data_IF_863921192494
#
_entry.id   IF_863921192494
#
_cell.length_a   1.000
_cell.length_b   1.000
_cell.length_c   1.000
_cell.angle_alpha   90.00
_cell.angle_beta   90.00
_cell.angle_gamma   90.00
#
_symmetry.space_group_name_H-M   'P 1'
#
loop_
_entity.id
_entity.type
_entity.pdbx_description
1 polymer ?
#
# COMPACT_ATOMS: atom_id res chain seq x y z
N UNK A 1 2.70 -3.23 -0.62
CA UNK A 1 1.73 -2.23 -1.90
C UNK A 1 2.59 -3.02 -2.94
N UNK A 2 2.63 -3.30 -4.28
CA UNK A 2 3.39 -3.51 -5.15
C UNK A 2 3.00 -2.49 -6.26
N UNK A 3 2.25 -2.23 -6.19
CA UNK A 3 2.11 -0.92 -6.96
C UNK A 3 0.60 0.60 -6.93
N UNK A 4 1.27 1.37 -6.46
CA UNK A 4 0.55 2.72 -5.44
C UNK A 4 0.69 3.93 -6.64
N UNK A 5 -0.17 4.17 -7.24
CA UNK A 5 -0.48 4.89 -8.66
C UNK A 5 -1.44 6.48 -7.71
N UNK A 6 -0.69 7.52 -7.15
CA UNK A 6 -1.04 8.96 -6.88
C UNK A 6 -1.15 9.84 -8.32
N UNK A 7 -2.46 10.13 -8.92
CA UNK A 7 -2.37 11.03 -9.48
C UNK A 7 -3.69 12.43 -9.26
N UNK A 8 -2.93 12.89 -8.60
CA UNK A 8 -3.83 14.64 -7.82
C UNK A 8 -4.77 14.94 -8.66
N UNK A 9 -4.46 14.97 -10.19
CA UNK A 9 -4.84 15.75 -10.76
C UNK A 9 -6.39 14.93 -11.83
N UNK A 10 -5.92 13.46 -11.40
CA UNK A 10 -7.56 13.09 -11.43
C UNK A 10 -8.62 12.73 -10.45
N UNK A 11 -9.60 13.83 -10.08
CA UNK A 11 -10.64 13.60 -9.46
C UNK A 11 -11.36 12.49 -9.12
N UNK A 12 -11.65 11.34 -9.89
CA UNK A 12 -12.06 10.18 -10.31
C UNK A 12 -11.90 8.80 -10.02
N UNK A 13 -9.88 9.25 -9.80
CA UNK A 13 -9.23 8.35 -9.55
C UNK A 13 -9.34 7.48 -8.16
N UNK A 14 -10.20 6.70 -7.31
CA UNK A 14 -10.00 5.79 -6.62
C UNK A 14 -8.89 5.54 -5.90
N UNK A 15 -7.72 5.17 -6.23
CA UNK A 15 -6.65 5.05 -5.69
C UNK A 15 -6.27 6.09 -5.18
N UNK A 16 -6.52 7.68 -5.30
CA UNK A 16 -6.26 8.45 -4.70
C UNK A 16 -6.81 9.13 -3.29
N UNK A 17 -7.70 8.42 -3.38
CA UNK A 17 -8.89 8.50 -2.03
C UNK A 17 -8.56 7.41 -1.40
N UNK A 18 -7.68 5.97 -1.63
CA UNK A 18 -7.50 5.04 -0.36
C UNK A 18 -5.89 6.05 -0.09
N UNK A 19 -5.17 6.76 -0.94
CA UNK A 19 -3.88 7.01 -0.45
C UNK A 19 -3.75 8.43 0.77
N UNK A 20 -5.33 9.07 0.05
CA UNK A 20 -5.31 10.52 0.75
C UNK A 20 -5.92 9.73 2.30
N UNK A 21 -6.59 8.56 2.49
CA UNK A 21 -7.10 7.98 3.47
C UNK A 21 -6.27 7.69 4.50
N UNK A 22 -4.96 7.56 4.12
CA UNK A 22 -3.78 6.76 4.97
C UNK A 22 -3.10 7.90 5.67
N UNK A 23 -3.21 9.03 4.64
CA UNK A 23 -3.10 10.83 5.62
C UNK A 23 -3.67 11.07 6.25
N UNK A 24 -4.91 10.82 6.19
CA UNK A 24 -6.12 11.52 6.98
C UNK A 24 -5.93 10.49 8.15
N UNK A 25 -5.90 9.19 8.56
CA UNK A 25 -5.51 8.40 9.40
C UNK A 25 -4.28 8.46 10.22
N UNK A 26 -3.22 9.15 9.84
CA UNK A 26 -2.30 9.64 10.18
C UNK A 26 -2.43 10.80 10.85
N UNK A 27 -3.04 11.66 10.29
CA UNK A 27 -3.60 13.02 11.28
C UNK A 27 -4.61 12.97 12.04
N UNK A 28 -5.30 11.49 12.12
CA UNK A 28 -5.64 11.49 13.35
C UNK A 28 -5.32 10.52 14.55
N UNK A 29 -4.13 10.12 14.12
CA UNK A 29 -3.08 10.22 15.40
C UNK A 29 -2.32 8.35 14.73
N UNK A 30 -3.66 7.94 13.98
CA UNK A 30 -2.81 6.00 13.50
C UNK A 30 -1.53 5.87 13.17
N UNK A 31 -0.79 4.85 13.98
CA UNK A 31 0.47 4.46 13.47
C UNK A 31 0.02 4.07 12.32
N UNK A 32 0.86 4.71 10.65
CA UNK A 32 0.14 4.32 9.13
C UNK A 32 1.48 4.17 9.07
N UNK A 33 1.90 2.49 8.81
CA UNK A 33 3.57 2.30 8.00
C UNK A 33 3.26 1.81 6.58
N UNK A 34 3.40 1.69 6.03
CA UNK A 34 3.44 1.51 3.96
C UNK A 34 4.82 0.94 3.60
N UNK A 35 5.04 -0.33 3.27
CA UNK A 35 6.01 -0.62 1.74
C UNK A 35 5.35 -0.54 0.81
N UNK A 36 6.57 -0.21 -0.21
CA UNK A 36 5.91 0.26 -1.61
C UNK A 36 6.90 -0.92 -2.43
N UNK A 37 7.01 -1.60 -3.26
CA UNK A 37 7.81 -1.97 -4.08
C UNK A 37 8.43 -0.83 -4.81
N UNK A 38 9.80 -1.24 -5.24
CA UNK A 38 10.25 -0.46 -6.10
C UNK A 38 11.67 -0.71 -6.49
N UNK A 39 12.30 -0.33 -8.05
CA UNK A 39 13.07 -0.95 -8.60
C UNK A 39 13.85 0.03 -9.12
N UNK A 40 14.75 -0.10 -9.67
CA UNK A 40 15.05 1.51 -10.82
C UNK A 40 15.70 0.76 -11.50
N UNK A 41 15.71 -0.39 -12.60
CA UNK A 41 15.80 -0.80 -13.73
C UNK A 41 13.82 -0.60 -14.48
N UNK A 42 13.00 -0.45 -13.62
CA UNK A 42 11.27 -0.78 -13.92
C UNK A 42 11.09 0.86 -14.42
N UNK A 43 10.95 1.37 -15.26
CA UNK A 43 10.74 2.73 -15.60
C UNK A 43 9.32 3.21 -15.11
N UNK A 44 8.25 2.08 -15.46
CA UNK A 44 6.74 1.93 -14.25
C UNK A 44 6.97 2.18 -12.85
N UNK A 45 7.85 1.92 -12.39
CA UNK A 45 8.27 2.70 -10.81
C UNK A 45 8.32 3.59 -10.52
N UNK A 46 8.24 4.64 -11.39
CA UNK A 46 8.44 5.81 -11.09
C UNK A 46 6.59 6.81 -10.81
N UNK A 47 5.89 5.84 -11.14
CA UNK A 47 4.31 6.08 -10.19
C UNK A 47 4.41 6.02 -9.14
N UNK A 48 5.43 4.59 -7.99
CA UNK A 48 5.33 4.60 -6.91
C UNK A 48 6.41 5.33 -6.00
N UNK A 49 7.30 6.14 -6.79
CA UNK A 49 8.33 7.26 -6.29
C UNK A 49 6.75 8.55 -6.02
N UNK A 50 6.20 8.72 -6.83
CA UNK A 50 4.99 9.84 -6.27
C UNK A 50 4.11 9.24 -5.58
N UNK A 51 3.86 8.19 -5.30
CA UNK A 51 2.82 7.75 -3.71
C UNK A 51 3.86 8.33 -2.29
N UNK A 52 5.18 7.37 -2.53
CA UNK A 52 5.99 7.84 -1.88
C UNK A 52 6.31 9.38 -1.52
N UNK A 53 6.52 9.72 -2.16
CA UNK A 53 6.98 11.51 -1.70
C UNK A 53 5.70 11.97 -1.45
N UNK A 54 4.68 11.67 -1.89
CA UNK A 54 3.17 12.07 -1.11
C UNK A 54 2.99 11.85 0.22
N UNK A 55 3.39 10.41 0.51
CA UNK A 55 2.88 10.18 1.86
C UNK A 55 3.58 10.17 2.64
N UNK A 56 5.08 10.07 2.58
CA UNK A 56 6.49 11.00 3.16
C UNK A 56 6.09 11.82 3.76
N UNK A 57 5.73 13.43 3.02
CA UNK A 57 6.13 14.33 3.11
C UNK A 57 4.75 14.78 4.04
N UNK A 58 4.03 13.79 3.74
CA UNK A 58 2.59 14.08 4.90
C UNK A 58 2.97 12.98 6.76
N UNK A 59 3.95 12.85 7.05
CA UNK A 59 4.26 11.85 7.78
C UNK A 59 4.00 10.71 8.13
N UNK A 60 3.76 10.24 7.07
CA UNK A 60 3.78 8.62 7.05
C UNK A 60 4.90 8.27 6.62
N UNK A 61 4.94 6.73 7.75
CA UNK A 61 6.27 6.32 7.31
C UNK A 61 5.75 5.26 6.30
N UNK A 62 7.23 5.50 5.58
CA UNK A 62 7.06 4.73 4.12
C UNK A 62 8.54 4.14 3.94
N UNK A 63 8.40 3.19 3.39
CA UNK A 63 9.85 2.29 3.12
C UNK A 63 9.23 2.32 1.16
N UNK A 64 10.22 1.86 0.70
CA UNK A 64 10.68 1.54 -0.44
C UNK A 64 11.99 -0.12 -0.91
N UNK A 65 10.82 -0.95 -1.14
CA UNK A 65 11.58 -2.10 -1.12
C UNK A 65 12.23 -2.47 -2.68
N UNK A 66 13.49 -2.29 -1.93
CA UNK A 66 14.58 -2.47 -3.14
C UNK A 66 15.53 -3.87 -3.37
N UNK A 67 14.67 -4.44 -2.79
CA UNK A 67 15.83 -5.91 -2.45
C UNK A 67 15.52 -6.66 -4.00
N UNK A 68 16.16 -7.47 -4.02
CA UNK A 68 16.44 -8.59 -5.08
C UNK A 68 15.40 -9.01 -5.38
N UNK A 69 14.30 -9.32 -4.74
CA UNK A 69 13.19 -9.78 -5.30
C UNK A 69 11.75 -9.12 -5.33
N UNK A 70 10.64 -9.71 -5.83
CA UNK A 70 9.65 -8.54 -6.30
C UNK A 70 8.76 -9.35 -5.24
N UNK A 71 8.40 -7.92 -4.54
CA UNK A 71 7.18 -8.20 -3.29
C UNK A 71 6.16 -8.03 -4.73
N UNK A 72 5.17 -9.11 -5.05
CA UNK A 72 3.76 -8.87 -5.54
C UNK A 72 2.71 -8.31 -4.53
N UNK A 73 2.89 -8.40 -3.38
CA UNK A 73 1.99 -7.67 -1.91
C UNK A 73 0.94 -7.00 -2.78
N UNK A 74 -0.31 -7.62 -2.55
CA UNK A 74 -1.18 -6.14 -2.22
C UNK A 74 -2.16 -6.62 -1.20
N UNK A 75 -1.47 -6.26 -0.06
CA UNK A 75 -1.95 -6.59 1.55
C UNK A 75 -1.75 -5.16 2.12
N UNK A 76 -3.28 -5.26 3.17
CA UNK A 76 -3.70 -4.19 4.37
C UNK A 76 -4.23 -4.99 5.18
N UNK A 77 -3.16 -4.50 6.87
CA UNK A 77 -4.13 -4.77 7.69
C UNK A 77 -4.27 -3.67 8.75
N UNK A 78 -5.49 -3.94 9.42
CA UNK A 78 -5.88 -2.56 9.85
C UNK A 78 -5.82 -3.40 11.41
N UNK A 79 -5.64 -2.37 12.46
CA UNK A 79 -6.06 -2.61 13.70
C UNK A 79 -5.35 -4.07 14.22
N UNK A 80 -4.30 -4.63 13.93
CA UNK A 80 -4.36 -5.92 14.24
C UNK A 80 -5.21 -7.42 14.06
N UNK A 81 -6.38 -6.62 13.39
CA UNK A 81 -7.46 -7.69 13.54
C UNK A 81 -8.26 -7.86 11.58
N UNK A 82 -8.51 -7.16 11.04
CA UNK A 82 -8.76 -6.85 9.72
C UNK A 82 -7.81 -6.86 8.55
N UNK A 83 -7.56 -7.49 7.76
CA UNK A 83 -6.49 -7.77 6.53
C UNK A 83 -7.56 -8.27 5.56
N UNK A 84 -6.78 -7.07 4.31
CA UNK A 84 -7.48 -6.79 2.99
C UNK A 84 -6.68 -7.25 2.34
N UNK A 85 -6.47 -8.90 1.39
CA UNK A 85 -5.51 -9.65 0.41
C UNK A 85 -5.73 -9.94 -0.64
N UNK A 86 -5.29 -9.93 -1.61
CA UNK A 86 -5.56 -10.05 -3.00
C UNK A 86 -4.85 -9.88 -4.45
N UNK A 87 -5.37 -9.16 -5.60
CA UNK A 87 -4.83 -8.84 -6.91
C UNK A 87 -4.76 -7.56 -7.00
N UNK A 88 -6.07 -6.97 -6.07
CA UNK A 88 -5.91 -5.32 -6.00
C UNK A 88 -4.54 -4.20 -6.02
N UNK A 89 -3.99 -3.92 -7.10
CA UNK A 89 -2.95 -2.92 -6.90
C UNK A 89 -3.80 -1.50 -6.42
N UNK A 90 -3.09 -0.58 -5.50
CA UNK A 90 -3.99 0.79 -5.92
C UNK A 90 -3.89 1.69 -6.78
N UNK A 91 -4.53 1.26 -8.13
CA UNK A 91 -4.72 2.01 -9.43
C UNK A 91 -5.71 2.19 -10.19
N UNK A 92 -6.16 2.93 -10.81
CA UNK A 92 -7.35 3.36 -11.34
C UNK A 92 -7.94 2.08 -12.30
N UNK A 93 -6.65 1.20 -12.98
CA UNK A 93 -7.06 -0.01 -13.78
C UNK A 93 -7.51 -0.94 -13.00
N UNK A 94 -6.81 -1.02 -11.79
CA UNK A 94 -7.12 -2.28 -11.06
C UNK A 94 -8.23 -2.35 -9.99
N UNK A 95 -8.67 -0.55 -9.80
CA UNK A 95 -10.16 -0.47 -9.29
C UNK A 95 -11.01 -0.19 -9.89
N UNK A 96 -11.21 -0.22 -11.22
CA UNK A 96 -12.04 0.16 -12.56
C UNK A 96 -12.23 -0.80 -13.51
N UNK A 97 -10.64 -1.27 -13.90
CA UNK A 97 -10.69 -1.70 -15.73
C UNK A 97 -10.65 -3.17 -15.61
N UNK A 98 -9.77 -3.59 -14.30
CA UNK A 98 -9.01 -4.95 -14.21
C UNK A 98 -10.54 -6.11 -13.72
N UNK A 99 -10.47 -7.16 -13.97
CA UNK A 99 -11.08 -8.18 -13.18
C UNK A 99 -10.06 -8.50 -12.48
N UNK A 100 -10.27 -8.30 -11.06
CA UNK A 100 -9.83 -8.10 -9.51
C UNK A 100 -10.36 -9.20 -8.74
N UNK A 101 -10.21 -9.80 -7.51
CA UNK A 101 -10.52 -10.11 -6.55
C UNK A 101 -9.36 -9.88 -5.35
N UNK A 102 -10.10 -9.55 -4.06
CA UNK A 102 -9.15 -9.52 -3.11
C UNK A 102 -10.84 -9.91 -1.83
N UNK A 103 -9.66 -10.48 -0.83
CA UNK A 103 -11.18 -10.94 0.37
C UNK A 103 -10.50 -10.16 1.65
N UNK A 104 -11.14 -9.72 2.48
CA UNK A 104 -11.40 -9.21 3.67
C UNK A 104 -11.49 -10.33 4.71
N UNK A 105 -10.47 -10.49 5.78
CA UNK A 105 -10.54 -11.99 6.80
C UNK A 105 -10.81 -11.03 7.97
N UNK A 106 -11.60 -11.20 8.87
CA UNK A 106 -11.35 -10.75 10.32
C UNK A 106 -11.08 -11.32 11.15
N UNK A 107 -9.53 -11.49 11.44
CA UNK A 107 -9.18 -12.43 12.70
C UNK A 107 -7.84 -11.42 12.78
N UNK A 108 -7.45 -11.59 14.47
CA UNK A 108 -6.42 -11.23 14.94
C UNK A 108 -5.20 -12.21 15.17
N UNK A 109 -5.60 -13.46 14.57
CA UNK A 109 -4.41 -14.57 14.41
C UNK A 109 -3.93 -14.15 13.35
N UNK A 110 -4.70 -13.94 12.21
CA UNK A 110 -4.17 -14.08 10.31
C UNK A 110 -4.14 -12.84 10.74
N UNK A 111 -4.30 -11.60 10.77
CA UNK A 111 -3.30 -10.13 10.97
C UNK A 111 -2.31 -10.07 11.74
N UNK A 112 -2.14 -10.89 12.75
CA UNK A 112 -0.68 -10.86 13.49
C UNK A 112 0.56 -11.90 12.91
N UNK A 113 -0.06 -12.70 11.93
CA UNK A 113 0.97 -13.93 10.83
C UNK A 113 1.00 -12.82 10.09
N UNK A 114 0.38 -11.79 9.32
CA UNK A 114 1.13 -10.73 8.18
C UNK A 114 1.96 -9.79 9.23
N UNK A 115 1.62 -9.09 9.73
CA UNK A 115 2.44 -8.14 10.65
C UNK A 115 3.68 -8.59 11.32
N UNK A 116 3.88 -10.12 11.88
CA UNK A 116 5.17 -11.07 11.76
C UNK A 116 5.83 -10.28 11.01
N UNK A 117 5.37 -11.14 9.50
CA UNK A 117 5.83 -11.30 8.26
C UNK A 117 6.39 -9.92 7.72
N UNK A 118 6.08 -8.61 8.07
CA UNK A 118 6.17 -7.17 7.55
C UNK A 118 7.13 -6.81 8.47
N UNK A 119 7.04 -7.16 9.66
CA UNK A 119 8.41 -6.75 10.93
C UNK A 119 9.43 -7.62 10.03
N UNK A 120 9.50 -8.88 9.58
CA UNK A 120 10.63 -9.43 9.51
C UNK A 120 11.40 -9.62 8.78
N UNK A 121 10.58 -8.98 7.40
CA UNK A 121 11.48 -8.56 6.17
C UNK A 121 11.40 -7.10 5.90
N UNK A 122 10.73 -6.43 6.67
CA UNK A 122 10.84 -4.70 6.27
C UNK A 122 11.32 -4.18 7.40
N UNK A 123 11.12 -4.37 8.83
CA UNK A 123 11.63 -3.94 9.99
C UNK A 123 10.77 -3.10 10.81
N UNK A 124 9.43 -3.02 10.12
CA UNK A 124 8.85 -2.39 10.94
C UNK A 124 8.00 -2.75 12.59
#
# INVERSE_FOLDING_TARGET
MYSMIYDPEDPFDWANDLIRGLVNAKKRGVDVKVVIEYRTYYGYMSDNLKAHEYLSSNGVTVKLDQEDDTDHLKLVVIDGKIVYVGSHNWSEAALYYNREASIKVVSEVVARQFLEYLKSNYGF
#
